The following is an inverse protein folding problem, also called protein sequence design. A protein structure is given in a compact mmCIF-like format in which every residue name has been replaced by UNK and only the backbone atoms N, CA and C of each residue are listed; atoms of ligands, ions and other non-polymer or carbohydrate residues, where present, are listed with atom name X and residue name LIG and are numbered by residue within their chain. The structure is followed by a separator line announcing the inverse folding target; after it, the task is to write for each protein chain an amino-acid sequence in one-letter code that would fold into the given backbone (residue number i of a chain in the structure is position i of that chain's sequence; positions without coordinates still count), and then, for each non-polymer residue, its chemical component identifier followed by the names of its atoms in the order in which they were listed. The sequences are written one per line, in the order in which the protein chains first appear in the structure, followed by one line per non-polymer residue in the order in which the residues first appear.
data_IF_916290011125
#
_entry.id   IF_916290011125
#
_cell.length_a   1.000
_cell.length_b   1.000
_cell.length_c   1.000
_cell.angle_alpha   90.00
_cell.angle_beta   90.00
_cell.angle_gamma   90.00
#
_symmetry.space_group_name_H-M   'P 1'
#
loop_
_entity.id
_entity.type
_entity.pdbx_description
1 polymer ?
#
# COMPACT_ATOMS: atom_id res chain seq x y z
N UNK A 1 46.47 47.31 -8.52
CA UNK A 1 46.16 45.59 -8.60
C UNK A 1 45.63 45.28 -7.14
N UNK A 2 44.54 44.55 -7.11
CA UNK A 2 43.81 44.10 -5.69
C UNK A 2 44.14 42.86 -5.36
N UNK A 3 45.17 43.01 -3.85
CA UNK A 3 45.28 41.84 -3.87
C UNK A 3 44.70 41.07 -2.79
N UNK A 4 43.22 41.39 -2.61
CA UNK A 4 42.41 40.73 -1.63
C UNK A 4 42.14 38.86 -2.37
N UNK A 5 42.81 37.73 -1.53
CA UNK A 5 42.46 36.47 -1.53
C UNK A 5 40.90 36.81 -1.50
N UNK A 6 40.11 36.16 -2.88
CA UNK A 6 38.97 35.67 -3.20
C UNK A 6 38.55 34.81 -2.45
N UNK A 7 37.92 34.39 -1.34
CA UNK A 7 37.58 33.07 -0.18
C UNK A 7 36.53 32.27 -1.58
N UNK A 8 37.10 31.41 -2.00
CA UNK A 8 36.57 30.52 -2.60
C UNK A 8 35.35 29.95 -1.57
N UNK A 9 34.45 30.12 -1.35
CA UNK A 9 32.96 29.16 -1.10
C UNK A 9 32.61 28.09 -1.48
N UNK A 10 32.88 27.14 -0.37
CA UNK A 10 33.01 25.81 -0.37
C UNK A 10 31.05 25.79 -0.45
N UNK A 11 30.38 25.79 -1.63
CA UNK A 11 29.06 24.57 -1.70
C UNK A 11 29.01 23.44 -1.01
N UNK A 12 28.46 23.53 0.46
CA UNK A 12 28.51 22.56 1.07
C UNK A 12 27.51 21.66 0.19
N UNK A 13 27.91 20.08 -0.49
CA UNK A 13 27.56 19.43 -1.11
C UNK A 13 26.58 18.63 0.01
N UNK A 14 25.07 18.77 -0.13
CA UNK A 14 24.21 17.74 0.52
C UNK A 14 25.05 16.50 0.43
N UNK A 15 24.59 15.45 1.44
CA UNK A 15 25.18 13.92 1.60
C UNK A 15 24.41 12.88 0.12
N UNK A 16 24.87 11.95 -0.01
CA UNK A 16 24.74 10.90 -1.24
C UNK A 16 23.06 10.77 -0.91
N UNK A 17 22.44 11.22 -2.12
CA UNK A 17 20.75 10.86 -2.37
C UNK A 17 20.79 9.20 -2.35
N UNK A 18 21.42 8.34 -1.87
CA UNK A 18 21.19 6.58 -2.48
C UNK A 18 20.01 6.28 -1.25
N UNK A 19 19.89 6.70 0.15
CA UNK A 19 18.46 6.03 0.50
C UNK A 19 17.44 6.78 0.15
N UNK A 20 17.61 7.59 -0.18
CA UNK A 20 16.01 7.82 -1.18
C UNK A 20 15.41 7.36 -1.98
N UNK A 21 16.37 6.44 -2.68
CA UNK A 21 15.56 5.71 -3.73
C UNK A 21 15.38 4.42 -3.07
N UNK A 22 15.37 3.82 -2.32
CA UNK A 22 15.12 2.63 -1.50
C UNK A 22 14.29 2.81 -0.69
N UNK A 23 13.92 3.70 -0.51
CA UNK A 23 12.58 4.20 0.72
C UNK A 23 11.66 4.49 -0.58
N UNK A 24 11.68 4.74 -1.81
CA UNK A 24 10.76 5.31 -2.85
C UNK A 24 10.28 4.20 -3.19
N UNK A 25 11.06 2.85 -3.89
CA UNK A 25 11.62 1.77 -4.15
C UNK A 25 10.34 0.73 -3.03
N UNK A 26 10.78 0.20 -1.79
CA UNK A 26 10.30 0.10 -0.91
C UNK A 26 8.80 0.42 -0.86
N UNK A 27 8.62 2.09 -0.69
CA UNK A 27 7.18 2.01 0.00
C UNK A 27 6.33 1.67 -1.78
N UNK A 28 6.57 2.19 -3.10
CA UNK A 28 6.24 1.77 -3.97
C UNK A 28 5.60 -0.05 -3.97
N UNK A 29 6.61 -0.91 -4.05
CA UNK A 29 6.20 -2.01 -3.93
C UNK A 29 5.36 -2.19 -2.95
N UNK A 30 5.24 -1.78 -1.54
CA UNK A 30 4.38 -2.25 -0.35
C UNK A 30 3.14 -1.77 -0.73
N UNK A 31 2.99 -0.29 -1.15
CA UNK A 31 1.52 0.57 -1.71
C UNK A 31 0.90 -0.28 -2.50
N UNK A 32 1.88 -0.87 -3.81
CA UNK A 32 1.01 -1.83 -4.70
C UNK A 32 0.95 -3.34 -4.24
N UNK A 33 1.60 -3.65 -3.16
CA UNK A 33 1.19 -4.97 -2.50
C UNK A 33 -0.15 -5.12 -1.53
N UNK A 34 0.04 -3.75 -0.92
CA UNK A 34 -1.08 -3.54 0.02
C UNK A 34 -2.58 -3.68 -0.82
N UNK A 35 -2.24 -2.71 -2.09
CA UNK A 35 -3.60 -2.81 -2.73
C UNK A 35 -4.20 -3.63 -3.49
N UNK A 36 -2.70 -4.80 -3.76
CA UNK A 36 -3.38 -5.99 -4.74
C UNK A 36 -3.83 -7.36 -3.89
N UNK A 37 -3.36 -7.20 -2.48
CA UNK A 37 -3.71 -7.93 -1.28
C UNK A 37 -5.16 -7.67 -0.90
N UNK A 38 -5.68 -5.76 -0.76
CA UNK A 38 -6.86 -5.65 -1.03
C UNK A 38 -8.04 -6.09 -2.39
N UNK A 39 -7.58 -5.71 -3.26
CA UNK A 39 -8.13 -6.25 -4.51
C UNK A 39 -8.98 -8.09 -4.48
N UNK A 40 -7.90 -8.10 -4.16
CA UNK A 40 -7.68 -9.80 -4.18
C UNK A 40 -8.94 -9.95 -3.19
N UNK A 41 -8.77 -9.53 -2.20
CA UNK A 41 -9.49 -9.86 -1.02
C UNK A 41 -11.13 -9.46 -1.33
N UNK A 42 -11.71 -8.34 -2.01
CA UNK A 42 -12.73 -7.69 -2.56
C UNK A 42 -13.39 -8.98 -3.63
N UNK A 43 -12.37 -8.97 -4.74
CA UNK A 43 -12.57 -9.87 -6.07
C UNK A 43 -12.89 -11.35 -5.63
N UNK A 44 -12.42 -11.98 -3.96
CA UNK A 44 -12.63 -13.10 -3.83
C UNK A 44 -13.55 -13.39 -2.82
N UNK A 45 -14.04 -12.17 -2.57
CA UNK A 45 -14.97 -12.54 -1.09
C UNK A 45 -16.20 -13.45 -1.35
N UNK A 46 -17.08 -14.00 -0.77
CA UNK A 46 -18.39 -14.95 -0.58
C UNK A 46 -18.56 -14.12 0.73
N UNK A 47 -20.48 -14.31 0.76
CA UNK A 47 -21.02 -13.92 1.64
C UNK A 47 -21.09 -15.38 2.85
N UNK A 48 -20.65 -16.46 2.46
CA UNK A 48 -20.24 -17.73 3.62
C UNK A 48 -18.52 -17.24 4.19
N UNK A 49 -18.06 -16.51 3.61
CA UNK A 49 -16.65 -16.18 4.26
C UNK A 49 -16.60 -16.06 5.54
N UNK A 50 -16.17 -16.53 7.08
CA UNK A 50 -15.60 -15.78 8.32
C UNK A 50 -15.06 -14.80 8.00
N UNK A 51 -15.85 -13.73 9.27
CA UNK A 51 -15.66 -12.24 9.39
C UNK A 51 -15.91 -12.40 10.71
N UNK A 52 -14.12 -11.43 11.39
CA UNK A 52 -13.86 -11.82 12.57
C UNK A 52 -14.65 -10.60 13.46
N UNK A 53 -15.16 -9.41 13.03
CA UNK A 53 -16.23 -8.61 13.89
C UNK A 53 -17.14 -9.02 13.91
N UNK A 54 -18.17 -9.71 12.34
CA UNK A 54 -19.88 -10.15 12.97
C UNK A 54 -20.10 -11.65 12.80
N UNK A 55 -19.34 -12.55 13.60
CA UNK A 55 -19.21 -14.18 13.81
C UNK A 55 -20.81 -14.31 12.92
N UNK A 56 -21.11 -14.90 11.62
CA UNK A 56 -22.30 -15.85 11.39
C UNK A 56 -22.00 -16.91 11.46
N UNK A 57 -22.64 -18.20 11.19
CA UNK A 57 -22.44 -19.19 10.85
C UNK A 57 -21.59 -19.33 9.50
N UNK A 58 -20.35 -19.25 9.52
CA UNK A 58 -19.97 -19.50 8.08
C UNK A 58 -19.66 -21.35 7.80
N UNK A 59 -20.48 -21.90 6.52
CA UNK A 59 -20.28 -23.18 6.00
C UNK A 59 -18.80 -23.54 5.50
N UNK A 60 -18.21 -22.74 5.77
CA UNK A 60 -16.60 -22.68 5.05
C UNK A 60 -15.93 -23.07 6.41
N UNK A 61 -14.82 -23.61 5.96
CA UNK A 61 -13.31 -23.60 7.09
C UNK A 61 -12.65 -22.50 7.26
N UNK A 62 -12.58 -22.01 8.49
CA UNK A 62 -12.25 -20.80 9.02
C UNK A 62 -10.50 -20.69 8.30
N UNK A 63 -10.30 -19.76 6.83
CA UNK A 63 -8.85 -19.58 6.82
C UNK A 63 -7.74 -19.69 7.83
N UNK A 64 -6.46 -20.58 7.84
CA UNK A 64 -5.54 -20.24 8.77
C UNK A 64 -4.38 -19.32 8.59
N UNK A 65 -4.99 -18.21 7.87
CA UNK A 65 -3.80 -17.41 7.41
C UNK A 65 -4.31 -15.85 7.97
N UNK A 66 -3.50 -15.06 8.51
CA UNK A 66 -4.17 -13.59 8.65
C UNK A 66 -4.85 -13.18 7.45
N UNK A 67 -4.08 -12.76 6.90
CA UNK A 67 -4.39 -12.71 5.32
C UNK A 67 -6.15 -12.40 5.01
N UNK A 68 -6.48 -13.70 4.92
CA UNK A 68 -7.83 -14.07 4.92
C UNK A 68 -8.66 -13.94 5.38
N UNK A 69 -8.35 -13.78 7.18
CA UNK A 69 -9.53 -13.13 7.95
C UNK A 69 -9.27 -11.87 7.71
N UNK A 70 -8.35 -11.10 7.80
CA UNK A 70 -8.43 -10.04 7.91
C UNK A 70 -9.20 -9.16 6.83
N UNK A 71 -8.67 -9.47 5.49
CA UNK A 71 -9.35 -9.62 4.46
C UNK A 71 -10.70 -9.82 4.17
N UNK A 72 -11.46 -10.96 4.72
CA UNK A 72 -13.00 -11.23 4.44
C UNK A 72 -13.59 -10.12 5.50
N UNK A 73 -12.75 -9.77 6.46
CA UNK A 73 -13.89 -8.88 7.11
C UNK A 73 -13.60 -7.20 6.88
N UNK A 74 -12.57 -6.92 6.03
CA UNK A 74 -12.44 -5.88 5.26
C UNK A 74 -13.35 -5.58 4.51
N UNK A 75 -13.22 -7.02 3.43
CA UNK A 75 -13.74 -6.90 1.70
C UNK A 75 -15.56 -6.91 2.48
N UNK A 76 -16.03 -7.81 3.47
CA UNK A 76 -17.60 -7.33 3.55
C UNK A 76 -17.51 -6.32 4.48
N UNK A 77 -16.88 -5.28 5.02
CA UNK A 77 -17.92 -4.34 5.38
C UNK A 77 -17.55 -2.94 4.32
N UNK A 78 -16.68 -2.89 3.67
CA UNK A 78 -16.24 -2.29 2.36
C UNK A 78 -17.79 -2.72 1.55
N UNK A 79 -17.66 -3.87 1.02
CA UNK A 79 -18.87 -4.16 0.02
C UNK A 79 -20.29 -3.62 1.11
N UNK A 80 -20.39 -3.87 2.10
CA UNK A 80 -22.02 -3.24 2.71
C UNK A 80 -21.58 -2.45 2.77
N UNK A 81 -21.24 -1.48 2.72
CA UNK A 81 -20.78 -0.18 3.17
C UNK A 81 -21.26 0.75 1.82
N UNK A 82 -20.18 0.27 0.98
CA UNK A 82 -19.87 1.19 -0.13
C UNK A 82 -19.96 1.03 -1.46
N UNK A 83 -20.52 -1.10 -1.36
CA UNK A 83 -20.96 -1.86 -3.03
C UNK A 83 -19.61 -1.88 -3.76
N UNK A 84 -20.05 -1.73 -5.11
CA UNK A 84 -19.15 -1.97 -6.20
C UNK A 84 -18.27 0.00 -6.38
N UNK A 85 -18.56 0.63 -5.22
CA UNK A 85 -17.37 1.62 -5.02
C UNK A 85 -16.16 1.08 -4.59
N UNK A 86 -16.39 0.16 -4.17
CA UNK A 86 -15.11 -0.04 -2.84
C UNK A 86 -13.58 -0.37 -3.85
N UNK A 87 -13.77 -1.17 -5.12
CA UNK A 87 -13.09 -1.23 -5.94
C UNK A 87 -11.80 -0.02 -6.43
N UNK A 88 -12.65 1.38 -5.89
CA UNK A 88 -11.50 2.73 -6.86
C UNK A 88 -10.30 2.60 -5.49
N UNK A 89 -10.38 2.16 -4.38
CA UNK A 89 -9.56 2.97 -3.51
C UNK A 89 -7.96 1.74 -3.65
N UNK A 90 -8.69 0.40 -4.00
CA UNK A 90 -7.38 -0.57 -4.23
C UNK A 90 -6.71 -0.22 -5.39
N UNK A 91 -7.60 -0.17 -6.49
CA UNK A 91 -6.85 0.06 -7.57
C UNK A 91 -6.15 1.32 -7.57
N UNK A 92 -6.61 2.57 -6.98
CA UNK A 92 -5.88 3.82 -6.43
C UNK A 92 -4.17 3.30 -5.82
N UNK A 93 -4.42 2.37 -4.58
CA UNK A 93 -3.04 1.97 -4.45
C UNK A 93 -2.53 1.33 -4.81
N UNK A 94 -2.39 0.45 -6.12
CA UNK A 94 -2.10 -0.23 -7.14
C UNK A 94 -1.98 0.65 -7.80
N UNK A 95 -2.30 1.67 -8.43
CA UNK A 95 -1.69 2.19 -9.17
C UNK A 95 -0.66 3.38 -8.79
N UNK A 96 -0.93 3.89 -7.19
CA UNK A 96 0.41 4.88 -6.99
C UNK A 96 1.51 4.50 -6.41
N UNK A 97 1.31 3.23 -6.15
CA UNK A 97 2.61 2.14 -5.61
C UNK A 97 3.46 2.18 -6.66
N UNK A 98 2.44 1.52 -8.15
CA UNK A 98 3.70 1.13 -9.52
C UNK A 98 3.87 2.83 -9.88
N UNK A 99 3.55 3.99 -9.41
CA UNK A 99 3.98 5.26 -10.15
C UNK A 99 5.43 5.16 -9.04
N UNK A 100 5.01 5.10 -8.15
CA UNK A 100 6.07 5.24 -7.12
C UNK A 100 7.10 4.62 -7.05
N UNK A 101 6.99 3.58 -7.71
CA UNK A 101 8.12 2.46 -7.47
C UNK A 101 8.94 2.84 -8.99
N UNK A 102 8.60 3.60 -9.96
CA UNK A 102 9.21 3.84 -11.38
C UNK A 102 9.40 5.02 -11.88
N UNK A 103 9.74 6.02 -10.36
CA UNK A 103 9.42 7.56 -10.17
C UNK A 103 10.99 7.64 -9.23
#
# INVERSE_FOLDING_TARGET
MSIFPSKKVVKNKKPPQETSSLTVQITGVFLATVGILWLLSLLTYSPADPVLLFPHSSAQQVPDNAVGRVGSTLAFSLLKLVGGGSFVVPLLFVGFGLTVLWS
#
